data_IF_042753824939
#
_entry.id   IF_042753824939
#
_cell.length_a   1.000
_cell.length_b   1.000
_cell.length_c   1.000
_cell.angle_alpha   90.00
_cell.angle_beta   90.00
_cell.angle_gamma   90.00
#
_symmetry.space_group_name_H-M   'P 1'
#
loop_
_entity.id
_entity.type
_entity.pdbx_description
1 polymer ?
#
# COMPACT_ATOMS: atom_id res chain seq x y z
N UNK A 1 17.49 22.43 2.86
CA UNK A 1 17.71 21.33 3.31
C UNK A 1 18.69 22.05 4.70
N UNK A 2 18.02 21.07 5.82
CA UNK A 2 18.44 21.18 6.69
C UNK A 2 20.04 19.73 6.97
N UNK A 3 20.86 19.65 6.95
CA UNK A 3 21.80 18.56 7.34
C UNK A 3 22.09 17.96 8.47
N UNK A 4 21.65 16.61 8.72
CA UNK A 4 21.53 15.99 9.98
C UNK A 4 22.52 15.82 10.46
N UNK A 5 22.65 16.38 11.77
CA UNK A 5 24.29 16.60 12.71
C UNK A 5 24.81 14.75 12.76
N UNK A 6 25.78 14.30 12.65
CA UNK A 6 26.20 12.85 12.74
C UNK A 6 25.77 12.60 13.96
N UNK A 7 25.69 12.80 15.24
CA UNK A 7 24.90 12.08 16.48
C UNK A 7 23.72 11.84 16.39
N UNK A 8 22.99 12.07 15.19
CA UNK A 8 21.25 12.03 14.68
C UNK A 8 20.77 11.22 13.39
N UNK A 9 22.27 10.66 12.87
CA UNK A 9 22.36 9.65 11.44
C UNK A 9 22.60 8.53 12.71
N UNK A 10 23.40 8.46 13.64
CA UNK A 10 23.97 7.36 14.33
C UNK A 10 22.70 7.06 15.04
N UNK A 11 21.79 7.86 15.51
CA UNK A 11 20.00 7.34 16.32
C UNK A 11 19.37 6.85 15.42
N UNK A 12 19.19 7.80 14.12
CA UNK A 12 18.71 6.95 13.15
C UNK A 12 18.59 5.47 12.70
N UNK A 13 20.06 5.42 12.39
CA UNK A 13 20.41 3.77 12.33
C UNK A 13 20.49 3.11 13.06
N UNK A 14 20.38 3.09 14.44
CA UNK A 14 19.98 2.33 15.70
C UNK A 14 18.68 2.07 15.74
N UNK A 15 17.41 3.40 15.71
CA UNK A 15 16.52 3.14 15.73
C UNK A 15 15.80 1.99 14.57
N UNK A 16 16.95 2.16 13.59
CA UNK A 16 16.31 1.54 11.97
C UNK A 16 16.37 -0.21 12.73
N UNK A 17 18.00 0.17 12.78
CA UNK A 17 18.36 -1.68 13.25
C UNK A 17 17.49 -2.63 14.38
N UNK A 18 16.64 -2.18 15.16
CA UNK A 18 16.22 -2.09 16.53
C UNK A 18 14.62 -2.50 16.33
N UNK A 19 14.41 -1.62 15.52
CA UNK A 19 12.78 -1.42 15.03
C UNK A 19 12.15 -2.37 13.40
N UNK A 20 13.29 -2.62 13.05
CA UNK A 20 13.21 -2.70 11.18
C UNK A 20 12.06 -1.71 10.53
N UNK A 21 11.94 -0.50 11.33
CA UNK A 21 11.09 0.98 11.29
C UNK A 21 12.10 1.31 9.03
N UNK A 22 11.12 1.69 8.33
CA UNK A 22 11.31 2.27 7.43
C UNK A 22 12.46 3.42 7.90
N UNK A 23 13.13 4.55 7.07
CA UNK A 23 14.00 5.57 7.46
C UNK A 23 12.99 6.51 7.96
N UNK A 24 12.09 6.86 7.03
CA UNK A 24 11.28 7.71 6.84
C UNK A 24 10.62 8.02 8.65
N UNK A 25 9.92 6.40 8.53
CA UNK A 25 9.31 6.15 10.02
C UNK A 25 10.16 6.81 11.70
N UNK A 26 11.57 5.96 10.97
CA UNK A 26 12.50 6.25 12.27
C UNK A 26 12.51 7.93 12.27
N UNK A 27 12.67 8.45 11.42
CA UNK A 27 13.17 10.34 11.25
C UNK A 27 12.06 10.53 11.56
N UNK A 28 10.74 10.29 11.71
CA UNK A 28 9.20 10.72 12.04
C UNK A 28 9.37 10.40 13.78
N UNK A 29 9.51 9.17 13.86
CA UNK A 29 9.11 8.94 15.34
C UNK A 29 10.77 9.95 16.12
N UNK A 30 11.70 10.10 15.89
CA UNK A 30 12.65 10.66 16.18
C UNK A 30 12.32 11.91 16.38
N UNK A 31 12.01 12.79 15.30
CA UNK A 31 11.68 14.19 15.53
C UNK A 31 10.70 14.39 16.53
N UNK A 32 9.70 13.48 16.75
CA UNK A 32 8.64 14.08 17.31
C UNK A 32 8.98 13.37 19.16
N UNK A 33 10.06 12.88 19.14
CA UNK A 33 10.77 12.77 20.64
C UNK A 33 11.63 13.58 20.60
N UNK A 34 12.07 14.80 20.14
CA UNK A 34 13.36 15.68 20.40
C UNK A 34 14.89 14.65 20.48
N UNK A 35 14.50 13.85 18.94
CA UNK A 35 15.81 13.41 19.11
C UNK A 35 16.07 12.06 20.49
N UNK A 36 15.47 11.68 21.29
CA UNK A 36 15.41 10.70 22.29
C UNK A 36 14.89 9.37 21.62
N UNK A 37 15.75 8.09 21.66
CA UNK A 37 15.62 6.97 21.25
C UNK A 37 14.67 6.38 22.22
N UNK A 38 14.42 6.78 23.38
CA UNK A 38 13.60 5.72 24.38
C UNK A 38 11.84 6.20 24.26
N UNK A 39 11.50 7.85 23.86
CA UNK A 39 10.78 8.30 23.46
C UNK A 39 10.25 7.64 22.23
N UNK A 40 11.05 7.32 21.45
CA UNK A 40 10.82 7.74 19.80
C UNK A 40 9.98 6.41 19.96
N UNK A 41 10.93 5.24 20.75
CA UNK A 41 9.77 4.08 20.42
C UNK A 41 8.66 3.95 21.16
N UNK A 42 8.21 4.58 22.32
CA UNK A 42 7.10 4.80 22.46
C UNK A 42 6.21 5.20 22.07
N UNK A 43 6.50 6.26 20.96
CA UNK A 43 5.87 7.03 19.68
C UNK A 43 6.02 6.46 18.50
N UNK A 44 6.51 5.28 18.35
CA UNK A 44 6.71 4.35 17.38
C UNK A 44 5.77 3.37 17.74
N UNK A 45 5.68 2.90 18.58
CA UNK A 45 4.76 1.95 19.03
C UNK A 45 3.35 1.93 19.21
N UNK A 46 3.27 3.03 20.27
CA UNK A 46 1.67 3.68 20.06
C UNK A 46 1.26 4.09 19.15
N UNK A 47 1.85 5.10 18.12
CA UNK A 47 1.35 4.94 16.82
C UNK A 47 0.36 3.70 16.16
N UNK A 48 -0.80 3.90 15.73
CA UNK A 48 -0.60 2.60 14.73
C UNK A 48 0.10 2.72 13.51
N UNK A 49 0.99 2.02 13.45
CA UNK A 49 2.13 1.86 12.64
C UNK A 49 1.81 1.62 11.37
N UNK A 50 1.48 2.95 10.53
CA UNK A 50 0.70 2.90 9.04
C UNK A 50 2.05 2.95 8.52
N UNK A 51 2.80 1.78 8.66
CA UNK A 51 3.54 1.25 7.46
C UNK A 51 3.24 1.70 6.31
N UNK A 52 3.66 2.81 5.80
CA UNK A 52 3.50 3.22 4.22
C UNK A 52 4.41 1.96 3.62
N UNK A 53 3.69 0.55 3.48
CA UNK A 53 3.94 -0.91 3.20
C UNK A 53 4.39 -0.61 1.51
N UNK A 54 4.04 0.92 1.53
CA UNK A 54 4.15 0.52 -0.39
C UNK A 54 4.78 2.08 -0.93
N UNK A 55 5.75 2.15 -1.61
CA UNK A 55 6.09 3.27 -2.03
C UNK A 55 4.88 3.87 -2.52
N UNK A 56 4.85 5.12 -2.32
CA UNK A 56 4.02 6.14 -3.64
C UNK A 56 4.46 6.01 -5.28
N UNK A 57 5.78 6.49 -4.51
CA UNK A 57 6.17 6.36 -6.53
C UNK A 57 6.23 5.49 -7.16
N UNK A 58 6.17 4.01 -6.66
CA UNK A 58 5.99 2.76 -7.22
C UNK A 58 4.30 2.78 -7.67
N UNK A 59 3.51 3.18 -6.85
CA UNK A 59 2.07 3.47 -7.02
C UNK A 59 1.43 4.30 -7.94
N UNK A 60 2.59 5.61 -8.58
CA UNK A 60 2.17 6.32 -9.49
C UNK A 60 2.56 6.01 -10.91
N UNK A 61 3.72 5.01 -10.91
CA UNK A 61 4.14 4.35 -11.92
C UNK A 61 3.08 3.39 -12.28
N UNK A 62 2.74 2.43 -11.43
CA UNK A 62 1.67 1.29 -11.62
C UNK A 62 0.46 1.67 -11.91
N UNK A 63 -0.24 3.32 -11.63
CA UNK A 63 -1.26 4.17 -11.91
C UNK A 63 -1.20 4.42 -13.52
N UNK A 64 0.13 5.09 -13.59
CA UNK A 64 0.54 5.18 -15.16
C UNK A 64 1.23 4.65 -16.44
N UNK A 65 1.22 3.23 -15.95
CA UNK A 65 0.87 2.12 -16.58
C UNK A 65 -0.81 1.73 -17.03
N UNK A 66 -1.73 2.06 -16.89
CA UNK A 66 -3.04 1.61 -16.68
C UNK A 66 -3.86 2.55 -17.09
N UNK A 67 -3.38 3.68 -16.46
CA UNK A 67 -4.42 5.03 -16.73
C UNK A 67 -4.87 5.49 -18.42
N UNK A 68 -5.52 5.82 -18.97
CA UNK A 68 -6.22 6.21 -19.65
C UNK A 68 -5.44 7.17 -20.39
N UNK A 69 -5.46 7.36 -21.74
CA UNK A 69 -3.95 8.43 -22.13
C UNK A 69 -4.91 9.70 -22.12
N UNK A 70 -6.37 10.21 -22.08
CA UNK A 70 -7.04 11.01 -21.85
C UNK A 70 -8.07 11.54 -21.17
N UNK A 71 -7.99 10.47 -20.31
CA UNK A 71 -8.51 10.38 -18.71
C UNK A 71 -7.92 10.60 -17.81
N UNK A 72 -7.83 11.01 -16.10
CA UNK A 72 -7.10 10.47 -15.23
C UNK A 72 -7.76 9.33 -14.48
N UNK A 73 -8.98 7.92 -15.50
CA UNK A 73 -8.88 6.61 -14.78
C UNK A 73 -8.22 5.65 -15.17
N UNK A 74 -8.35 4.82 -14.61
CA UNK A 74 -8.36 3.37 -15.55
C UNK A 74 -9.95 2.97 -15.67
N UNK A 75 -10.01 2.80 -17.24
CA UNK A 75 -11.19 1.82 -17.99
C UNK A 75 -10.74 0.77 -18.43
N UNK A 76 -11.39 0.38 -18.92
CA UNK A 76 -12.06 -1.13 -19.56
C UNK A 76 -10.80 -1.87 -19.96
N UNK A 77 -10.29 -0.81 -20.66
CA UNK A 77 -8.62 -1.44 -21.49
C UNK A 77 -7.93 -1.33 -20.46
N UNK A 78 -7.41 -0.44 -19.77
CA UNK A 78 -6.47 -0.49 -18.99
C UNK A 78 -6.59 -1.24 -17.51
N UNK A 79 -7.93 -1.81 -17.34
CA UNK A 79 -8.13 -2.90 -15.98
C UNK A 79 -7.91 -4.35 -17.04
N UNK A 80 -8.35 -4.52 -18.15
CA UNK A 80 -7.69 -6.32 -19.35
C UNK A 80 -6.63 -5.79 -19.24
N UNK A 81 -5.64 -4.75 -19.55
CA UNK A 81 -4.06 -5.16 -19.07
C UNK A 81 -3.31 -5.27 -18.12
N UNK A 82 -4.39 -4.91 -16.87
CA UNK A 82 -4.17 -5.04 -15.71
C UNK A 82 -4.34 -6.43 -15.03
N UNK A 83 -5.62 -6.78 -15.63
CA UNK A 83 -6.10 -8.55 -15.59
C UNK A 83 -4.90 -9.45 -15.88
N UNK A 84 -4.29 -8.69 -17.30
CA UNK A 84 -3.49 -9.71 -18.34
C UNK A 84 -2.21 -10.11 -17.11
N UNK A 85 -1.71 -8.88 -16.56
CA UNK A 85 -0.69 -8.70 -16.07
C UNK A 85 -0.53 -9.67 -14.90
N UNK A 86 -1.50 -9.36 -14.03
CA UNK A 86 -2.04 -10.21 -12.56
C UNK A 86 -2.35 -11.41 -13.19
N UNK A 87 -2.38 -12.15 -14.46
CA UNK A 87 -2.78 -13.25 -15.06
C UNK A 87 -3.96 -13.90 -14.02
N UNK A 88 -4.95 -13.18 -14.10
CA UNK A 88 -6.40 -13.41 -13.88
C UNK A 88 -7.21 -13.31 -14.53
N UNK A 89 -7.97 -13.83 -14.73
CA UNK A 89 -9.13 -13.91 -15.16
C UNK A 89 -10.20 -12.51 -15.50
N UNK A 90 -10.35 -11.41 -16.40
CA UNK A 90 -11.83 -10.56 -15.48
C UNK A 90 -12.74 -10.97 -14.76
N UNK A 91 -13.46 -11.84 -15.77
CA UNK A 91 -14.38 -12.66 -15.44
C UNK A 91 -14.52 -12.89 -13.86
N UNK A 92 -13.25 -13.45 -13.36
CA UNK A 92 -13.22 -14.31 -12.06
C UNK A 92 -13.81 -13.21 -10.82
N UNK A 93 -14.09 -13.93 -9.77
CA UNK A 93 -14.71 -12.84 -8.53
C UNK A 93 -13.71 -12.76 -7.40
N UNK A 94 -12.54 -13.16 -7.85
CA UNK A 94 -11.37 -12.65 -7.25
C UNK A 94 -11.47 -10.75 -7.91
N UNK A 95 -11.72 -10.56 -8.51
CA UNK A 95 -11.55 -9.17 -9.26
C UNK A 95 -12.94 -8.29 -8.45
N UNK A 96 -13.77 -8.71 -8.39
CA UNK A 96 -15.19 -8.07 -7.56
C UNK A 96 -14.70 -7.55 -6.00
N UNK A 97 -13.86 -8.78 -5.25
CA UNK A 97 -13.46 -8.36 -4.02
C UNK A 97 -11.84 -7.24 -4.21
N UNK A 98 -11.47 -7.45 -5.13
CA UNK A 98 -10.11 -6.12 -5.95
C UNK A 98 -10.93 -4.83 -5.97
N UNK A 99 -12.48 -4.93 -6.68
CA UNK A 99 -12.71 -3.95 -6.56
C UNK A 99 -13.45 -2.73 -5.02
N UNK A 100 -13.92 -4.25 -4.67
CA UNK A 100 -14.15 -3.75 -2.68
C UNK A 100 -13.34 -3.40 -2.22
N UNK A 101 -12.10 -3.87 -2.04
CA UNK A 101 -10.96 -2.86 -1.39
C UNK A 101 -10.35 -1.71 -2.17
N UNK A 102 -10.75 -1.35 -3.78
CA UNK A 102 -10.41 -0.47 -3.49
C UNK A 102 -11.73 1.05 -3.40
N UNK A 103 -12.61 0.17 -2.86
CA UNK A 103 -14.03 1.27 -3.09
C UNK A 103 -14.34 1.63 -4.26
N UNK A 104 -14.28 0.88 -5.35
CA UNK A 104 -14.70 1.19 -6.40
C UNK A 104 -16.21 1.44 -6.62
N UNK A 105 -16.49 3.01 -6.87
CA UNK A 105 -17.95 3.51 -7.34
C UNK A 105 -18.46 3.18 -8.37
N UNK A 106 -17.62 2.31 -9.45
CA UNK A 106 -17.86 1.72 -11.06
C UNK A 106 -17.49 0.64 -10.78
N UNK A 107 -17.81 -0.42 -11.80
CA UNK A 107 -17.35 -1.57 -11.78
C UNK A 107 -16.29 -1.18 -13.03
N UNK A 108 -15.63 -2.28 -13.56
CA UNK A 108 -14.56 -1.58 -14.35
C UNK A 108 -14.11 -0.58 -14.86
N UNK A 109 -13.73 -0.02 -13.64
CA UNK A 109 -13.45 1.35 -14.15
C UNK A 109 -12.31 2.06 -11.85
N UNK A 110 -11.63 2.53 -12.42
CA UNK A 110 -10.87 2.81 -11.16
C UNK A 110 -10.41 4.45 -11.38
N UNK A 111 -11.05 5.18 -10.78
CA UNK A 111 -10.26 7.26 -10.48
C UNK A 111 -8.38 6.39 -10.09
N UNK A 112 -8.00 7.46 -9.89
CA UNK A 112 -6.77 7.83 -9.23
C UNK A 112 -6.86 7.09 -7.63
N UNK A 113 -7.96 7.76 -7.30
CA UNK A 113 -8.14 7.71 -6.31
C UNK A 113 -8.38 6.58 -5.38
N UNK A 114 -9.12 5.61 -5.99
CA UNK A 114 -9.65 4.19 -5.63
C UNK A 114 -8.84 3.12 -5.83
N UNK A 115 -7.70 3.65 -6.87
CA UNK A 115 -6.36 2.88 -7.54
C UNK A 115 -5.67 2.78 -6.26
N UNK A 116 -4.98 4.64 -6.18
CA UNK A 116 -3.79 4.49 -5.21
C UNK A 116 -4.28 4.28 -3.48
N UNK A 117 -5.18 4.47 -3.06
CA UNK A 117 -5.88 4.84 -2.23
C UNK A 117 -6.43 2.86 -1.61
N UNK A 118 -6.70 2.18 -2.51
CA UNK A 118 -6.76 0.95 -2.27
C UNK A 118 -5.41 -0.05 -1.95
N UNK A 119 -4.56 0.57 -3.05
CA UNK A 119 -3.34 -0.57 -2.91
C UNK A 119 -2.71 0.13 -1.79
N UNK A 120 -2.47 1.11 -1.56
CA UNK A 120 -1.92 1.46 -0.11
C UNK A 120 -2.77 0.94 1.01
N UNK A 121 -3.97 1.07 0.58
CA UNK A 121 -4.56 0.21 1.78
C UNK A 121 -4.36 -1.32 2.37
N UNK A 122 -4.09 -2.09 1.12
CA UNK A 122 -3.93 -3.33 1.11
C UNK A 122 -2.23 -3.57 1.14
N UNK A 123 -0.99 -2.57 0.98
CA UNK A 123 0.14 -2.87 1.39
C UNK A 123 1.07 -3.57 -0.30
N UNK A 124 0.03 -2.89 -1.12
CA UNK A 124 0.51 -3.47 -3.29
C UNK A 124 1.28 -1.97 -3.37
N UNK A 125 2.32 -2.56 -3.76
CA UNK A 125 2.89 -1.24 -4.06
C UNK A 125 4.07 -1.81 -6.07
N UNK A 126 3.68 -3.50 -5.91
CA UNK A 126 4.23 -3.87 -7.31
C UNK A 126 3.09 -5.27 -7.97
N UNK A 127 3.51 -5.32 -8.67
CA UNK A 127 2.22 -6.97 -9.59
C UNK A 127 2.63 -8.02 -8.42
N UNK A 128 4.05 -8.34 -8.20
CA UNK A 128 4.15 -9.38 -7.25
C UNK A 128 3.15 -9.21 -6.12
N UNK A 129 3.26 -8.27 -4.68
CA UNK A 129 2.77 -8.41 -4.27
C UNK A 129 0.98 -8.04 -4.37
N UNK A 130 0.67 -8.08 -5.33
CA UNK A 130 -0.35 -7.56 -6.07
C UNK A 130 -0.74 -9.15 -6.49
N UNK A 131 -0.38 -9.91 -6.97
CA UNK A 131 -0.61 -11.27 -7.07
C UNK A 131 -0.96 -11.93 -6.04
N UNK A 132 0.15 -11.72 -4.86
CA UNK A 132 0.16 -12.65 -3.49
C UNK A 132 -1.10 -12.37 -2.79
N UNK A 133 -1.23 -10.83 -2.90
CA UNK A 133 -2.71 -10.51 -2.33
C UNK A 133 -3.72 -11.14 -2.86
N UNK A 134 -4.13 -10.94 -4.06
CA UNK A 134 -5.25 -11.98 -4.47
C UNK A 134 -5.45 -13.48 -4.47
N UNK A 135 -3.89 -13.90 -4.25
CA UNK A 135 -3.61 -15.31 -3.91
C UNK A 135 -4.44 -15.82 -2.72
N UNK A 136 -4.13 -14.94 -1.42
CA UNK A 136 -4.76 -14.57 -0.13
C UNK A 136 -6.25 -14.63 -0.21
N UNK A 137 -6.70 -13.16 -0.79
CA UNK A 137 -8.12 -13.18 -0.94
C UNK A 137 -9.16 -14.08 -1.67
N UNK A 138 -8.35 -15.14 -2.72
CA UNK A 138 -8.85 -16.13 -2.82
C UNK A 138 -9.01 -17.39 -1.81
N UNK A 139 -8.35 -17.65 -0.70
CA UNK A 139 -8.18 -18.35 0.32
C UNK A 139 -9.23 -17.72 1.09
N UNK A 140 -9.41 -16.59 1.24
CA UNK A 140 -10.57 -16.12 2.16
C UNK A 140 -11.53 -16.41 1.97
N UNK A 141 -12.30 -15.99 0.49
CA UNK A 141 -12.98 -16.62 -0.48
C UNK A 141 -13.89 -18.14 -0.32
N UNK A 142 -12.40 -18.98 0.14
CA UNK A 142 -13.06 -20.33 0.15
C UNK A 142 -13.36 -20.70 1.61
N UNK A 143 -12.99 -20.45 2.49
CA UNK A 143 -12.63 -20.22 3.94
C UNK A 143 -14.40 -19.63 4.31
N UNK A 144 -15.27 -20.52 4.27
CA UNK A 144 -16.78 -20.25 3.96
C UNK A 144 -17.38 -19.66 5.55
N UNK A 145 -16.40 -18.60 6.57
CA UNK A 145 -17.16 -18.05 7.47
C UNK A 145 -17.25 -16.71 7.82
N UNK A 146 -16.93 -16.15 6.55
CA UNK A 146 -16.90 -14.26 6.93
C UNK A 146 -18.25 -13.92 6.14
N UNK A 147 -19.19 -14.57 5.70
CA UNK A 147 -20.78 -14.51 6.10
C UNK A 147 -21.58 -14.39 7.01
N UNK A 148 -20.92 -13.88 7.88
CA UNK A 148 -22.08 -13.37 8.87
C UNK A 148 -21.44 -11.58 9.20
N UNK A 149 -21.60 -10.64 9.15
CA UNK A 149 -23.39 -10.34 8.85
C UNK A 149 -23.04 -8.32 9.43
N UNK A 150 -23.96 -7.65 8.97
CA UNK A 150 -24.34 -6.37 9.46
C UNK A 150 -23.87 -5.20 9.07
#
# INVERSE_FOLDING_TARGET
MHKLSRSNRDKLQQFVSITGASEKAALQALKASDWHLEGAFDVFYSQPQSKSLTDTRHLEELYNRYKDPYLDMILVDGITLLCNDLQVDPQDIVMLVVSWHMKAATMCEFSKQEFIGGLQSLGIDSLDKFRERISFMRAELKDERTCTGA
#
